data_IF_796018684678
#
_entry.id   IF_796018684678
#
_cell.length_a   1.000
_cell.length_b   1.000
_cell.length_c   1.000
_cell.angle_alpha   90.00
_cell.angle_beta   90.00
_cell.angle_gamma   90.00
#
_symmetry.space_group_name_H-M   'P 1'
#
loop_
_entity.id
_entity.type
_entity.pdbx_description
1 polymer ?
#
# COMPACT_ATOMS: atom_id res chain seq x y z
N UNK A 1 -0.65 18.06 1.71
CA UNK A 1 -0.49 16.86 1.55
C UNK A 1 -0.42 17.24 0.07
N UNK A 2 0.50 16.44 -0.86
CA UNK A 2 0.57 16.47 -2.30
C UNK A 2 -0.46 15.57 -3.03
N UNK A 3 -1.07 16.35 -3.86
CA UNK A 3 -1.52 14.88 -4.72
C UNK A 3 -1.48 13.85 -4.96
N UNK A 4 0.35 14.10 -5.49
CA UNK A 4 1.55 12.41 -6.10
C UNK A 4 1.09 11.36 -4.81
N UNK A 5 1.65 11.84 -3.62
CA UNK A 5 1.41 10.99 -2.27
C UNK A 5 0.20 11.24 -2.28
N UNK A 6 -1.22 11.72 -2.21
CA UNK A 6 -2.66 11.09 -1.94
C UNK A 6 -2.82 9.58 -3.08
N UNK A 7 -2.27 9.43 -4.03
CA UNK A 7 -2.76 9.34 -5.46
C UNK A 7 -1.76 7.15 -4.77
N UNK A 8 -0.58 7.63 -4.49
CA UNK A 8 0.52 6.46 -3.87
C UNK A 8 -0.83 5.56 -2.77
N UNK A 9 -0.91 6.85 -1.17
CA UNK A 9 -1.66 5.72 -0.39
C UNK A 9 -2.96 5.65 -1.09
N UNK A 10 -3.50 6.12 -2.17
CA UNK A 10 -4.71 5.10 -2.63
C UNK A 10 -4.84 3.82 -2.93
N UNK A 11 -3.45 3.86 -3.91
CA UNK A 11 -3.35 2.37 -4.48
C UNK A 11 -2.77 1.75 -3.79
N UNK A 12 -1.55 2.05 -2.41
CA UNK A 12 -1.63 1.43 -0.90
C UNK A 12 -2.45 0.77 -0.31
N UNK A 13 -3.81 1.55 0.01
CA UNK A 13 -4.67 1.06 0.76
C UNK A 13 -5.49 0.10 -0.56
N UNK A 14 -5.41 -0.12 -1.59
CA UNK A 14 -6.38 -0.93 -2.18
C UNK A 14 -5.75 -2.32 -2.11
N UNK A 15 -4.27 -2.10 -2.64
CA UNK A 15 -3.09 -3.25 -2.55
C UNK A 15 -3.69 -3.79 -1.32
N UNK A 16 -3.33 -3.34 -0.14
CA UNK A 16 -3.88 -3.97 1.00
C UNK A 16 -4.64 -4.57 1.65
N UNK A 17 -6.25 -3.79 1.16
CA UNK A 17 -7.31 -4.37 1.30
C UNK A 17 -7.24 -6.02 0.84
N UNK A 18 -6.67 -5.95 -0.67
CA UNK A 18 -6.79 -7.42 -1.06
C UNK A 18 -5.43 -8.61 -0.64
N UNK A 19 -4.60 -7.91 -0.50
CA UNK A 19 -3.10 -8.71 0.05
C UNK A 19 -3.14 -8.52 1.02
N UNK A 20 -2.75 -9.26 2.21
CA UNK A 20 -2.57 -9.21 3.67
C UNK A 20 -0.86 -9.72 4.21
N UNK A 21 -0.14 -10.15 3.03
CA UNK A 21 1.03 -10.81 3.03
C UNK A 21 1.69 -9.90 2.36
N UNK A 22 2.42 -9.21 3.39
CA UNK A 22 3.46 -8.10 2.83
C UNK A 22 4.55 -8.39 1.84
N UNK A 23 4.95 -9.63 1.58
CA UNK A 23 5.41 -9.76 0.30
C UNK A 23 5.28 -10.10 -0.84
N UNK A 24 3.10 -10.56 -1.53
CA UNK A 24 2.51 -10.83 -2.10
C UNK A 24 2.03 -9.04 -2.53
N UNK A 25 2.09 -8.19 -1.43
CA UNK A 25 1.63 -7.04 -1.29
C UNK A 25 2.45 -6.09 -1.81
N UNK A 26 3.70 -6.51 -1.42
CA UNK A 26 5.00 -5.75 -2.50
C UNK A 26 4.98 -5.96 -3.76
N UNK A 27 5.27 -7.30 -4.31
CA UNK A 27 4.75 -8.04 -5.49
C UNK A 27 4.04 -6.89 -6.46
N UNK A 28 2.49 -6.87 -6.12
CA UNK A 28 1.64 -6.38 -6.77
C UNK A 28 1.83 -4.76 -6.68
N UNK A 29 1.71 -3.78 -5.81
CA UNK A 29 2.57 -3.01 -5.61
C UNK A 29 3.34 -2.42 -6.98
N UNK A 30 4.20 -3.43 -7.20
CA UNK A 30 5.20 -2.83 -8.12
C UNK A 30 4.56 -3.35 -9.08
N UNK A 31 4.42 -4.39 -9.25
CA UNK A 31 3.15 -4.50 -10.73
C UNK A 31 2.35 -3.93 -11.24
N UNK A 32 2.03 -2.89 -10.41
CA UNK A 32 0.70 -1.99 -10.64
C UNK A 32 1.00 -1.03 -11.65
N UNK A 33 0.59 -0.82 -12.79
CA UNK A 33 0.17 0.77 -13.94
C UNK A 33 0.73 1.70 -13.51
N UNK A 34 0.28 2.49 -12.13
CA UNK A 34 0.45 3.21 -11.76
C UNK A 34 1.70 3.32 -10.46
N UNK A 35 2.38 2.17 -10.46
CA UNK A 35 3.78 2.14 -9.73
C UNK A 35 4.48 2.90 -10.06
N UNK A 36 4.96 3.55 -11.62
CA UNK A 36 5.94 3.42 -12.27
C UNK A 36 6.26 5.07 -11.76
N UNK A 37 5.12 5.65 -11.38
CA UNK A 37 5.76 6.99 -11.10
C UNK A 37 6.01 7.49 -9.47
N UNK A 38 5.73 6.09 -8.36
CA UNK A 38 6.21 5.72 -7.37
C UNK A 38 7.31 4.95 -6.85
N UNK A 39 8.54 4.57 -7.53
CA UNK A 39 9.40 3.94 -7.80
C UNK A 39 10.24 3.77 -6.74
N UNK A 40 10.87 5.32 -6.04
CA UNK A 40 11.22 6.14 -5.59
C UNK A 40 11.18 5.84 -3.94
N UNK A 41 9.60 5.63 -4.00
CA UNK A 41 8.74 5.27 -2.46
C UNK A 41 8.40 3.87 -2.16
N UNK A 42 8.76 3.24 -3.82
CA UNK A 42 8.20 1.82 -3.34
C UNK A 42 9.94 0.78 -3.01
N UNK A 43 10.94 1.70 -3.60
CA UNK A 43 12.14 0.86 -2.95
C UNK A 43 12.63 1.05 -1.68
N UNK A 44 12.03 2.01 -0.88
CA UNK A 44 11.88 2.16 0.26
C UNK A 44 11.24 1.72 1.21
N UNK A 45 9.97 0.91 0.72
CA UNK A 45 9.41 0.23 1.32
C UNK A 45 9.57 -1.15 1.82
N UNK A 46 9.86 -1.57 2.94
CA UNK A 46 9.94 -2.21 3.37
C UNK A 46 9.05 -3.72 4.17
N UNK A 47 8.87 -4.92 3.70
CA UNK A 47 7.90 -5.79 4.19
C UNK A 47 7.29 -5.43 5.39
N UNK A 48 8.24 -5.30 6.46
CA UNK A 48 7.99 -5.07 7.61
C UNK A 48 6.69 -3.78 8.03
N UNK A 49 6.63 -2.66 7.05
CA UNK A 49 6.02 -1.30 7.00
C UNK A 49 4.94 -2.07 6.65
N UNK A 50 4.58 -3.06 5.51
CA UNK A 50 3.17 -3.34 4.64
C UNK A 50 2.73 -4.23 5.72
N UNK A 51 2.99 -5.03 6.67
CA UNK A 51 2.54 -5.62 7.74
C UNK A 51 1.81 -4.61 8.68
N UNK A 52 2.28 -3.10 9.35
CA UNK A 52 1.55 -2.38 9.87
C UNK A 52 0.54 -1.63 9.33
N UNK A 53 0.98 -1.40 7.47
CA UNK A 53 0.00 -0.86 7.26
C UNK A 53 -1.41 -1.55 7.04
N UNK A 54 -1.10 -2.89 6.52
CA UNK A 54 -2.61 -3.95 6.39
C UNK A 54 -2.83 -4.35 7.80
N UNK A 55 -2.75 -3.83 9.37
CA UNK A 55 -3.68 -3.67 10.28
C UNK A 55 -4.12 -2.42 10.32
N UNK A 56 -3.58 -1.82 9.97
CA UNK A 56 -3.93 -0.32 10.57
C UNK A 56 -5.14 -0.26 9.14
N UNK A 57 -5.27 -0.61 8.36
CA UNK A 57 -6.02 -0.69 7.11
C UNK A 57 -7.63 -1.21 8.09
N UNK A 58 -7.13 -2.87 8.20
CA UNK A 58 -8.03 -3.65 8.00
C UNK A 58 -8.77 -3.31 9.79
N UNK A 59 -8.09 -2.10 10.70
CA UNK A 59 -8.67 -1.84 12.08
C UNK A 59 -9.91 -0.55 11.53
N UNK A 60 -9.01 -0.04 10.41
CA UNK A 60 -10.11 1.31 9.55
C UNK A 60 -11.55 0.94 9.25
N UNK A 61 -11.64 -0.24 8.65
CA UNK A 61 -12.44 -0.93 8.04
C UNK A 61 -13.45 -1.50 8.96
N UNK A 62 -13.06 -2.02 10.03
CA UNK A 62 -14.07 -2.16 11.11
C UNK A 62 -14.36 -1.73 11.73
N UNK A 63 -13.83 -0.40 11.95
CA UNK A 63 -14.31 1.18 12.77
C UNK A 63 -15.43 1.61 11.78
N UNK A 64 -15.14 1.51 10.63
CA UNK A 64 -16.35 2.66 9.62
C UNK A 64 -17.43 1.43 9.31
N UNK A 65 -18.15 0.33 9.76
CA UNK A 65 -19.05 -0.41 9.97
C UNK A 65 -19.93 -0.71 10.88
#
# INVERSE_FOLDING_TARGET
MSAELARFQELLVEVLREETDPGRALERLRAHPDAATHRDWLDRIEPRMLRVAASLVRRWEVRDR
#
